data_IF_995777444182
#
_entry.id   IF_995777444182
#
_cell.length_a   1.000
_cell.length_b   1.000
_cell.length_c   1.000
_cell.angle_alpha   90.00
_cell.angle_beta   90.00
_cell.angle_gamma   90.00
#
_symmetry.space_group_name_H-M   'P 1'
#
loop_
_entity.id
_entity.type
_entity.pdbx_description
1 polymer ?
#
# COMPACT_ATOMS: atom_id res chain seq x y z
N UNK A 1 0.34 10.90 -3.48
CA UNK A 1 -0.35 9.36 -3.02
C UNK A 1 -1.52 9.57 -2.24
N UNK A 2 -2.50 8.83 -2.63
CA UNK A 2 -3.80 8.55 -1.66
C UNK A 2 -3.51 7.74 -0.36
N UNK A 3 -4.13 8.65 0.67
CA UNK A 3 -3.25 8.05 1.84
C UNK A 3 -4.86 7.90 2.38
N UNK A 4 -5.02 6.32 1.95
CA UNK A 4 -5.89 5.81 2.39
C UNK A 4 -6.21 5.53 3.68
N UNK A 5 -7.55 6.26 3.86
CA UNK A 5 -7.85 6.02 6.17
C UNK A 5 -8.37 4.40 5.56
N UNK A 6 -7.73 3.48 6.94
CA UNK A 6 -7.88 2.38 7.38
C UNK A 6 -9.77 1.83 7.11
N UNK A 7 -10.57 3.07 7.77
CA UNK A 7 -11.89 2.92 7.40
C UNK A 7 -12.43 3.18 6.08
N UNK A 8 -12.04 3.62 5.04
CA UNK A 8 -12.18 3.36 3.42
C UNK A 8 -11.47 2.69 3.10
N UNK A 9 -9.92 1.59 3.26
CA UNK A 9 -9.94 0.32 2.98
C UNK A 9 -11.21 -1.05 3.40
N UNK A 10 -11.63 -0.88 4.84
CA UNK A 10 -12.62 -1.90 5.35
C UNK A 10 -13.69 -1.74 4.47
N UNK A 11 -14.63 -0.45 3.37
CA UNK A 11 -15.37 -0.57 2.73
C UNK A 11 -15.67 -1.37 1.38
N UNK A 12 -14.14 -1.39 1.09
CA UNK A 12 -13.93 -2.03 -0.50
C UNK A 12 -14.15 -3.56 -0.56
N UNK A 13 -14.41 -3.73 -1.75
CA UNK A 13 -14.79 -5.35 -1.63
C UNK A 13 -12.95 -6.32 -1.88
N UNK A 14 -13.03 -7.37 -1.75
CA UNK A 14 -12.15 -8.39 -1.15
C UNK A 14 -11.38 -8.43 -2.78
N UNK A 15 -11.71 -8.61 -4.26
CA UNK A 15 -11.57 -8.33 -5.36
C UNK A 15 -10.83 -6.58 -5.51
N UNK A 16 -11.00 -6.00 -5.30
CA UNK A 16 -10.59 -4.33 -4.96
C UNK A 16 -9.13 -4.40 -3.61
N UNK A 17 -9.53 -4.61 -2.69
CA UNK A 17 -8.45 -4.87 -2.15
C UNK A 17 -7.28 -5.63 -2.58
N UNK A 18 -7.73 -6.48 -3.29
CA UNK A 18 -6.32 -7.14 -3.71
C UNK A 18 -5.70 -6.52 -4.91
N UNK A 19 -6.10 -5.51 -5.78
CA UNK A 19 -6.06 -5.11 -6.85
C UNK A 19 -5.02 -4.06 -6.26
N UNK A 20 -6.02 -3.12 -5.01
CA UNK A 20 -5.09 -2.01 -4.29
C UNK A 20 -3.88 -2.59 -3.58
N UNK A 21 -3.62 -4.08 -3.00
CA UNK A 21 -2.42 -4.17 -2.36
C UNK A 21 -1.34 -4.64 -3.55
N UNK A 22 -1.63 -4.96 -4.78
CA UNK A 22 -0.90 -5.13 -6.22
C UNK A 22 -0.14 -3.51 -6.36
N UNK A 23 -0.92 -2.71 -6.75
CA UNK A 23 -0.59 -1.44 -7.05
C UNK A 23 0.24 -0.93 -5.98
N UNK A 24 -0.22 -1.12 -4.56
CA UNK A 24 0.99 -1.16 -3.76
C UNK A 24 2.22 -1.17 -3.34
N UNK A 25 2.51 -2.51 -3.77
CA UNK A 25 3.77 -4.14 -3.85
C UNK A 25 4.38 -2.76 -5.01
N UNK A 26 3.62 -2.31 -6.24
CA UNK A 26 4.25 -1.78 -7.27
C UNK A 26 4.62 -0.48 -6.94
N UNK A 27 3.86 0.47 -6.27
CA UNK A 27 4.39 1.51 -5.96
C UNK A 27 6.07 1.17 -4.76
N UNK A 28 5.55 0.61 -3.80
CA UNK A 28 6.66 0.33 -3.24
C UNK A 28 8.03 -0.10 -4.05
N UNK A 29 8.25 -0.26 -5.35
CA UNK A 29 9.22 -1.24 -5.47
C UNK A 29 9.68 0.48 -6.69
N UNK A 30 8.66 0.77 -7.37
CA UNK A 30 8.75 2.37 -8.20
C UNK A 30 9.79 3.46 -7.28
N UNK A 31 9.05 3.60 -6.13
CA UNK A 31 10.00 4.24 -5.50
C UNK A 31 11.22 3.95 -4.73
N UNK A 32 11.22 2.47 -4.64
CA UNK A 32 12.30 2.26 -4.03
C UNK A 32 13.64 2.09 -5.09
N UNK A 33 13.27 1.43 -6.28
CA UNK A 33 13.94 2.14 -7.43
C UNK A 33 14.61 3.59 -7.76
N UNK A 34 13.53 4.42 -7.84
CA UNK A 34 13.70 5.93 -7.94
C UNK A 34 14.81 6.21 -6.50
N UNK A 35 14.91 5.87 -5.70
CA UNK A 35 15.71 6.37 -4.73
C UNK A 35 16.99 5.78 -5.05
N UNK A 36 16.91 4.38 -5.42
CA UNK A 36 18.46 3.96 -5.59
C UNK A 36 19.08 4.81 -7.19
N UNK A 37 18.03 5.01 -8.06
CA UNK A 37 18.44 5.76 -9.21
C UNK A 37 18.87 7.42 -8.77
N UNK A 38 18.97 7.73 -7.42
CA UNK A 38 19.14 9.22 -6.86
C UNK A 38 17.98 10.05 -7.60
N UNK A 39 17.03 9.41 -8.47
CA UNK A 39 16.22 10.45 -9.03
C UNK A 39 15.10 11.13 -7.80
N UNK A 40 14.80 10.72 -6.51
CA UNK A 40 14.07 11.02 -5.65
C UNK A 40 15.18 11.01 -4.33
N UNK A 41 14.90 11.68 -3.52
CA UNK A 41 15.98 11.70 -1.91
C UNK A 41 14.60 11.43 -0.89
N UNK A 42 13.37 11.92 -0.88
CA UNK A 42 12.65 11.42 0.02
C UNK A 42 12.37 9.84 0.43
N UNK A 43 13.24 9.20 1.37
CA UNK A 43 12.91 8.03 1.77
C UNK A 43 11.49 7.96 2.46
N UNK A 44 10.88 9.08 3.08
CA UNK A 44 9.97 8.63 3.90
C UNK A 44 8.41 8.18 2.86
N UNK A 45 8.63 8.59 1.55
CA UNK A 45 7.83 8.16 0.53
C UNK A 45 7.28 6.35 0.70
N UNK A 46 8.69 5.46 0.90
CA UNK A 46 8.84 4.28 0.98
C UNK A 46 8.43 3.88 2.50
N UNK A 47 8.34 4.69 3.49
CA UNK A 47 7.65 4.01 4.48
C UNK A 47 6.30 4.06 4.50
N UNK A 48 5.42 5.30 4.10
CA UNK A 48 4.33 5.34 3.97
C UNK A 48 3.70 4.83 2.72
N UNK A 49 4.32 4.03 1.86
CA UNK A 49 3.78 3.10 0.66
C UNK A 49 3.86 1.48 1.59
N UNK A 50 5.04 1.22 2.61
CA UNK A 50 4.89 0.17 2.85
C UNK A 50 3.79 -0.25 4.03
N UNK A 51 3.86 0.82 4.37
CA UNK A 51 2.10 1.23 6.13
C UNK A 51 0.91 0.44 5.01
N UNK A 52 0.67 1.07 3.72
CA UNK A 52 -0.18 1.28 3.10
C UNK A 52 -0.88 -0.25 2.89
N UNK A 53 0.46 -0.99 2.13
CA UNK A 53 0.45 -2.21 1.69
C UNK A 53 0.54 -3.42 3.26
N UNK A 54 0.51 -2.81 4.32
CA UNK A 54 0.45 -3.16 5.54
C UNK A 54 -1.08 -3.22 6.04
N UNK A 55 -1.34 -1.90 6.13
CA UNK A 55 -3.23 -1.48 6.34
C UNK A 55 -3.78 -2.78 5.56
N UNK A 56 -3.72 -2.86 4.11
CA UNK A 56 -4.35 -3.59 3.57
C UNK A 56 -4.77 -5.27 3.40
N UNK A 57 -3.36 -5.33 4.22
CA UNK A 57 -2.95 -6.95 4.65
C UNK A 57 -3.71 -7.05 5.56
N UNK A 58 -4.21 -6.01 6.40
CA UNK A 58 -4.99 -6.26 7.74
C UNK A 58 -5.95 -6.11 8.11
N UNK A 59 -6.72 -5.44 6.92
CA UNK A 59 -8.26 -5.39 6.52
C UNK A 59 -8.75 -7.21 5.36
N UNK A 60 -7.93 -7.28 4.73
CA UNK A 60 -8.13 -8.64 4.32
C UNK A 60 -7.79 -9.81 5.26
N UNK A 61 -7.03 -9.63 6.36
CA UNK A 61 -7.02 -10.82 7.55
C UNK A 61 -7.80 -10.62 8.36
N UNK A 62 -8.43 -9.42 8.27
CA UNK A 62 -9.81 -9.29 9.26
C UNK A 62 -10.99 -9.65 8.94
N UNK A 63 -11.08 -9.18 7.29
CA UNK A 63 -12.25 -10.24 6.77
C UNK A 63 -12.08 -11.52 6.84
N UNK A 64 -11.08 -12.32 6.37
CA UNK A 64 -11.21 -13.91 5.95
C UNK A 64 -11.12 -14.39 7.71
N UNK A 65 -10.97 -13.86 8.70
CA UNK A 65 -11.12 -14.50 10.10
C UNK A 65 -12.71 -14.27 10.48
N UNK A 66 -13.95 -13.87 10.23
CA UNK A 66 -15.01 -13.84 10.18
C UNK A 66 -15.73 -15.17 9.43
#
# INVERSE_FOLDING_TARGET
>A
MKNYNITELRNLGPDELQKELTKGKQEVFRLSFTIRTGAEKNTSLIKKAKLYVAQINTVINSQAKI
#
